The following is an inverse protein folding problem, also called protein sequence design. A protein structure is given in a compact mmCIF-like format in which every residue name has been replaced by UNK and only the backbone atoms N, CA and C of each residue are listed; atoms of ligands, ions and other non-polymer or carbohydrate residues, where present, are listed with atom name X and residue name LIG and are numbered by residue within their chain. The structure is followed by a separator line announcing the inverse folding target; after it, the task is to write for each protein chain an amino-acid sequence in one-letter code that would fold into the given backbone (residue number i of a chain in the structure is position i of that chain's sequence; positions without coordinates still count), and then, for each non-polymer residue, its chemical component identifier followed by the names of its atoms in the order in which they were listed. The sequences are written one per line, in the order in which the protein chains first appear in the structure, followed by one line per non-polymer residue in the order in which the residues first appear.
data_IF_763049700855
#
_entry.id   IF_763049700855
#
_cell.length_a   1.000
_cell.length_b   1.000
_cell.length_c   1.000
_cell.angle_alpha   90.00
_cell.angle_beta   90.00
_cell.angle_gamma   90.00
#
_symmetry.space_group_name_H-M   'P 1'
#
loop_
_entity.id
_entity.type
_entity.pdbx_description
1 polymer ?
#
# COMPACT_ATOMS: atom_id res chain seq x y z
N UNK A 1 -0.19 52.70 12.54
CA UNK A 1 -1.51 52.06 11.72
C UNK A 1 -0.15 50.90 11.22
N UNK A 2 1.14 50.96 10.80
CA UNK A 2 1.82 50.11 9.89
C UNK A 2 2.18 48.63 10.11
N UNK A 3 1.96 48.55 11.69
CA UNK A 3 1.22 46.97 12.13
C UNK A 3 1.10 45.72 11.44
N UNK A 4 -0.49 46.32 11.07
CA UNK A 4 -1.40 45.30 11.08
C UNK A 4 -1.46 44.84 8.81
N UNK A 5 -0.75 45.69 8.15
CA UNK A 5 -0.66 45.52 6.75
C UNK A 5 0.41 44.15 6.97
N UNK A 6 1.55 44.16 7.55
CA UNK A 6 2.62 43.20 7.82
C UNK A 6 1.95 41.73 8.15
N UNK A 7 0.87 42.11 8.79
CA UNK A 7 0.30 40.49 9.28
C UNK A 7 -0.33 39.74 8.58
N UNK A 8 -1.25 40.42 7.69
CA UNK A 8 -2.06 40.11 6.45
C UNK A 8 -1.04 39.32 5.16
N UNK A 9 -0.02 39.77 5.06
CA UNK A 9 0.42 39.54 3.65
C UNK A 9 1.73 37.86 4.57
N UNK A 10 1.82 37.94 5.74
CA UNK A 10 2.50 36.93 6.39
C UNK A 10 1.94 35.49 6.16
N UNK A 11 0.25 35.68 6.31
CA UNK A 11 -0.95 34.64 6.69
C UNK A 11 -1.34 34.21 5.09
N UNK A 12 -1.15 34.83 4.15
CA UNK A 12 -1.27 34.58 2.62
C UNK A 12 -0.02 33.35 2.71
N UNK A 13 0.68 34.07 3.05
CA UNK A 13 2.07 33.24 2.30
C UNK A 13 2.04 32.00 3.00
N UNK A 14 1.81 31.97 3.82
CA UNK A 14 1.94 30.78 4.85
C UNK A 14 0.43 29.71 4.47
N UNK A 15 -0.58 30.38 3.82
CA UNK A 15 -1.74 29.64 3.39
C UNK A 15 -1.09 29.06 2.20
N UNK A 16 -0.32 29.87 1.04
CA UNK A 16 -0.13 29.50 -0.17
C UNK A 16 0.44 28.43 0.33
N UNK A 17 2.28 28.07 1.41
CA UNK A 17 2.61 26.86 1.34
C UNK A 17 2.55 25.97 1.65
N UNK A 18 1.39 26.07 2.55
CA UNK A 18 0.50 24.95 2.93
C UNK A 18 0.07 24.17 2.14
N UNK A 19 -1.06 25.29 1.57
CA UNK A 19 -1.67 24.43 0.44
C UNK A 19 -1.01 23.98 -0.78
N UNK A 20 0.22 24.66 -1.42
CA UNK A 20 1.03 23.69 -1.85
C UNK A 20 1.66 22.33 -1.92
N UNK A 21 2.45 22.58 0.01
CA UNK A 21 2.50 21.58 0.41
C UNK A 21 1.78 20.16 0.29
N UNK A 22 0.69 20.48 1.13
CA UNK A 22 -0.10 19.35 1.04
C UNK A 22 -0.60 19.10 -0.19
N UNK A 23 -0.90 19.96 -0.94
CA UNK A 23 -1.40 19.41 -2.51
C UNK A 23 -0.83 18.26 -3.34
N UNK A 24 0.95 18.13 -2.78
CA UNK A 24 1.76 17.51 -3.28
C UNK A 24 1.74 15.90 -2.39
N UNK A 25 0.95 15.75 -1.43
CA UNK A 25 1.22 14.27 -0.60
C UNK A 25 0.22 14.10 -0.84
N UNK A 26 0.12 12.92 -2.15
CA UNK A 26 -0.42 11.72 -2.32
C UNK A 26 -1.05 11.04 -1.46
N UNK A 27 -1.72 10.31 -1.30
CA UNK A 27 -2.76 9.51 0.17
C UNK A 27 -1.97 8.24 -0.25
N UNK A 28 -1.30 7.89 -1.49
CA UNK A 28 -0.37 6.60 -1.55
C UNK A 28 0.63 6.47 -0.71
N UNK A 29 1.36 8.07 -0.89
CA UNK A 29 2.94 7.88 0.03
C UNK A 29 2.26 7.74 1.54
N UNK A 30 1.30 8.27 2.13
CA UNK A 30 1.08 8.04 3.32
C UNK A 30 1.08 6.78 3.51
N UNK A 31 0.07 5.57 3.08
CA UNK A 31 -0.36 4.50 3.25
C UNK A 31 0.80 3.75 3.18
N UNK A 32 2.08 4.24 1.93
CA UNK A 32 3.13 3.34 1.98
C UNK A 32 4.38 3.51 3.09
N UNK A 33 3.85 4.66 3.48
CA UNK A 33 4.75 4.90 4.73
C UNK A 33 4.39 4.39 6.17
N UNK A 34 3.08 4.76 6.03
CA UNK A 34 2.27 3.70 7.23
C UNK A 34 2.33 2.02 7.74
N UNK A 35 2.55 1.33 5.96
CA UNK A 35 2.43 -0.02 5.98
C UNK A 35 4.07 -0.13 6.35
N UNK A 36 5.14 0.92 5.79
CA UNK A 36 6.54 0.47 5.94
C UNK A 36 6.91 0.60 7.52
N UNK A 37 6.65 1.43 8.16
CA UNK A 37 6.41 1.94 9.65
C UNK A 37 5.63 0.72 10.17
N UNK A 38 4.45 0.55 10.21
CA UNK A 38 3.73 -0.34 11.57
C UNK A 38 3.91 -1.83 10.86
N UNK A 39 3.82 -2.40 9.85
CA UNK A 39 3.75 -3.89 9.24
C UNK A 39 5.35 -4.21 9.02
N UNK A 40 6.17 -3.37 8.63
CA UNK A 40 7.92 -3.54 8.60
C UNK A 40 8.02 -3.31 10.22
N UNK A 41 8.70 -2.39 10.40
CA UNK A 41 9.34 -2.00 11.89
C UNK A 41 8.63 -2.24 13.16
N UNK A 42 7.26 -1.93 13.08
CA UNK A 42 6.36 -2.10 14.03
C UNK A 42 6.24 -3.54 14.70
N UNK A 43 6.17 -4.46 13.27
CA UNK A 43 5.79 -5.70 13.81
C UNK A 43 7.31 -6.91 13.96
N UNK A 44 8.12 -5.98 13.40
CA UNK A 44 9.42 -6.87 13.43
C UNK A 44 9.99 -6.57 15.15
N UNK A 45 9.75 -4.98 15.13
CA UNK A 45 10.13 -4.64 16.59
C UNK A 45 9.44 -5.47 18.09
N UNK A 46 8.08 -5.59 17.67
CA UNK A 46 7.38 -5.73 18.70
C UNK A 46 6.93 -7.63 19.14
N UNK A 47 7.10 -8.32 17.69
CA UNK A 47 7.28 -10.02 17.48
C UNK A 47 9.00 -10.60 18.02
N UNK A 48 9.92 -9.12 17.95
CA UNK A 48 11.28 -9.83 18.40
C UNK A 48 11.05 -9.76 20.09
N UNK A 49 10.45 -8.19 20.66
CA UNK A 49 10.17 -8.34 22.22
C UNK A 49 9.53 -9.72 22.51
N UNK A 50 8.28 -10.23 21.76
CA UNK A 50 7.51 -10.75 22.34
C UNK A 50 7.85 -12.36 22.75
N UNK A 51 9.25 -12.05 21.34
CA UNK A 51 10.20 -13.50 21.73
C UNK A 51 11.48 -13.57 22.81
N UNK A 52 11.60 -12.69 23.03
CA UNK A 52 12.47 -12.53 23.76
C UNK A 52 12.07 -12.55 25.36
N UNK A 53 10.94 -12.05 26.06
CA UNK A 53 9.81 -12.16 26.53
C UNK A 53 9.24 -13.21 26.92
N UNK A 54 8.91 -13.83 26.35
CA UNK A 54 7.77 -15.41 26.16
C UNK A 54 8.62 -16.04 25.76
N UNK A 55 9.68 -15.99 25.36
CA UNK A 55 10.55 -17.55 24.47
C UNK A 55 10.01 -17.33 22.80
N UNK A 56 10.38 -18.03 22.18
CA UNK A 56 11.19 -18.84 21.19
C UNK A 56 9.67 -19.04 20.27
N UNK A 57 8.96 -19.78 21.61
CA UNK A 57 7.63 -20.34 20.54
C UNK A 57 6.50 -19.57 20.57
N UNK A 58 6.64 -18.08 21.23
CA UNK A 58 5.88 -17.10 21.17
C UNK A 58 4.92 -16.37 19.89
N UNK A 59 5.98 -16.82 18.95
CA UNK A 59 6.03 -16.41 17.55
C UNK A 59 5.33 -17.82 17.23
N UNK A 60 4.29 -17.49 16.42
CA UNK A 60 2.93 -18.52 15.14
C UNK A 60 4.12 -18.93 14.41
N UNK A 61 5.18 -18.00 13.56
CA UNK A 61 5.60 -18.53 11.98
C UNK A 61 6.80 -19.29 12.49
N UNK A 62 6.59 -20.72 11.86
CA UNK A 62 7.81 -21.81 12.17
C UNK A 62 9.19 -20.86 11.63
N UNK A 63 9.48 -20.15 10.73
CA UNK A 63 10.34 -19.71 9.77
C UNK A 63 11.20 -18.65 10.29
N UNK A 64 10.08 -17.61 10.97
CA UNK A 64 10.53 -16.77 11.80
C UNK A 64 11.15 -17.02 13.52
N UNK A 65 10.79 -18.11 14.00
CA UNK A 65 11.22 -19.20 14.87
C UNK A 65 13.23 -19.52 14.78
N UNK A 66 12.74 -20.39 13.55
CA UNK A 66 14.05 -20.95 12.99
C UNK A 66 15.39 -19.78 12.83
N UNK A 67 14.43 -18.55 12.23
CA UNK A 67 15.76 -17.38 12.16
C UNK A 67 15.63 -17.01 13.36
N UNK A 68 15.14 -16.27 14.18
CA UNK A 68 15.52 -15.71 15.39
C UNK A 68 15.97 -17.27 16.21
N UNK A 69 16.11 -17.99 15.78
CA UNK A 69 16.99 -19.02 17.30
C UNK A 69 18.69 -19.34 16.30
N UNK A 70 18.36 -19.33 14.70
CA UNK A 70 20.16 -18.97 14.46
C UNK A 70 20.96 -17.91 14.64
N UNK A 71 20.09 -16.90 14.11
CA UNK A 71 20.71 -15.26 13.92
C UNK A 71 20.78 -14.43 14.71
N UNK A 72 19.28 -14.77 16.03
CA UNK A 72 19.26 -13.76 16.39
C UNK A 72 18.11 -13.29 16.43
N UNK A 73 18.18 -11.84 17.31
CA UNK A 73 17.14 -10.78 17.57
C UNK A 73 17.09 -9.63 16.48
N UNK A 74 18.04 -9.52 15.82
CA UNK A 74 18.95 -8.42 14.69
C UNK A 74 18.44 -9.03 13.80
N UNK A 75 18.60 -9.87 13.40
CA UNK A 75 18.60 -10.93 11.78
C UNK A 75 17.05 -11.11 11.74
N UNK A 76 16.38 -11.27 12.60
CA UNK A 76 14.95 -11.65 12.71
C UNK A 76 14.18 -10.23 12.64
N UNK A 77 14.56 -8.92 13.22
CA UNK A 77 13.67 -7.63 12.82
C UNK A 77 14.33 -7.29 11.42
N UNK A 78 15.52 -7.66 10.91
CA UNK A 78 16.11 -7.23 9.41
C UNK A 78 15.34 -8.00 8.55
N UNK A 79 14.93 -9.11 8.75
CA UNK A 79 14.47 -10.07 7.80
C UNK A 79 13.00 -9.27 7.40
N UNK A 80 12.27 -9.37 8.18
CA UNK A 80 11.01 -8.72 8.83
C UNK A 80 10.68 -7.31 8.32
N UNK A 81 11.67 -6.35 7.99
CA UNK A 81 11.88 -5.22 7.63
C UNK A 81 11.69 -5.67 6.00
N UNK A 82 12.93 -6.19 5.89
CA UNK A 82 13.33 -6.71 4.36
C UNK A 82 12.23 -6.97 3.56
N UNK A 83 11.25 -8.09 4.10
CA UNK A 83 10.28 -8.78 3.57
C UNK A 83 9.32 -7.86 3.03
N UNK A 84 8.73 -6.82 4.03
CA UNK A 84 7.87 -5.59 3.85
C UNK A 84 8.64 -4.69 2.73
N UNK A 85 9.86 -4.58 2.67
CA UNK A 85 10.45 -3.89 2.08
C UNK A 85 10.50 -4.25 0.46
N UNK A 86 10.29 -5.26 0.27
CA UNK A 86 9.40 -6.44 -1.10
C UNK A 86 8.26 -6.25 -1.90
N UNK A 87 7.52 -6.32 -0.28
CA UNK A 87 5.98 -6.26 -0.48
C UNK A 87 5.85 -5.01 -1.47
N UNK A 88 6.13 -3.79 -0.65
CA UNK A 88 5.95 -2.26 -0.74
C UNK A 88 6.63 -2.02 -2.00
N UNK A 89 8.14 -2.72 -2.77
CA UNK A 89 8.76 -2.36 -4.25
C UNK A 89 7.64 -3.14 -5.02
N UNK A 90 7.03 -3.81 -4.49
CA UNK A 90 6.40 -4.73 -5.87
C UNK A 90 4.97 -4.10 -6.13
N UNK A 91 4.22 -3.66 -5.09
CA UNK A 91 3.34 -2.58 -5.46
C UNK A 91 3.52 -1.48 -5.89
N UNK A 92 4.87 -0.52 -5.33
CA UNK A 92 5.08 0.27 -6.31
C UNK A 92 5.58 0.15 -8.13
N UNK A 93 6.00 -1.12 -8.21
CA UNK A 93 5.92 -1.28 -9.43
C UNK A 93 5.02 -1.69 -10.21
N UNK A 94 3.94 -2.06 -9.72
CA UNK A 94 2.36 -2.36 -10.10
C UNK A 94 1.79 -0.94 -10.10
N UNK A 95 1.59 -0.09 -9.84
CA UNK A 95 1.53 1.40 -9.96
C UNK A 95 2.17 1.90 -10.86
N UNK A 96 3.60 1.81 -11.06
CA UNK A 96 4.57 2.62 -11.99
C UNK A 96 3.88 1.96 -13.78
N UNK A 97 4.02 0.71 -13.40
CA UNK A 97 3.66 -0.46 -14.71
C UNK A 97 2.26 0.11 -15.52
N UNK A 98 1.38 0.01 -14.61
CA UNK A 98 0.03 0.46 -14.68
C UNK A 98 -0.43 2.28 -15.12
N UNK A 99 0.60 3.03 -15.29
CA UNK A 99 0.63 4.09 -15.31
C UNK A 99 -0.76 5.14 -15.05
N UNK A 100 -0.75 4.74 -13.62
CA UNK A 100 -1.73 5.22 -12.65
C UNK A 100 -3.12 4.64 -12.78
N UNK A 101 -3.58 3.55 -13.18
CA UNK A 101 -4.54 2.75 -13.58
C UNK A 101 -5.61 1.99 -12.15
N UNK A 102 -4.31 1.27 -11.29
CA UNK A 102 -4.85 1.08 -10.49
C UNK A 102 -4.50 1.83 -9.04
N UNK A 103 -4.80 2.78 -9.02
CA UNK A 103 -4.65 3.99 -8.00
C UNK A 103 -5.34 3.71 -6.63
N UNK A 104 -6.60 3.27 -6.82
CA UNK A 104 -7.28 3.27 -5.82
C UNK A 104 -7.15 1.14 -5.14
N UNK A 105 -6.91 0.45 -5.94
CA UNK A 105 -7.10 -0.93 -6.17
C UNK A 105 -5.81 -1.00 -5.04
N UNK A 106 -4.29 -0.03 -5.46
CA UNK A 106 -3.07 -0.68 -4.69
C UNK A 106 -3.63 0.59 -2.89
N UNK A 107 -3.88 1.21 -3.41
CA UNK A 107 -4.49 2.20 -1.72
C UNK A 107 -5.47 1.47 -0.62
N UNK A 108 -6.26 0.55 -1.42
CA UNK A 108 -7.28 -0.46 -0.72
C UNK A 108 -6.01 -1.69 -0.47
N UNK A 109 -5.44 -2.42 -1.16
CA UNK A 109 -4.48 -3.31 -0.54
C UNK A 109 -3.29 -2.55 0.47
N UNK A 110 -2.98 -1.58 0.48
CA UNK A 110 -2.19 -1.15 1.52
C UNK A 110 -2.68 -0.52 2.74
N UNK A 111 -3.58 -0.54 2.66
CA UNK A 111 -4.12 0.29 4.19
C UNK A 111 -4.81 -0.77 4.35
N UNK A 112 -5.12 -1.97 3.57
CA UNK A 112 -5.51 -3.48 4.56
C UNK A 112 -3.63 -4.41 5.20
N UNK A 113 -3.59 -3.79 4.78
CA UNK A 113 -1.77 -4.36 5.16
C UNK A 113 -1.46 -3.57 6.39
N UNK A 114 -1.75 -2.19 6.05
CA UNK A 114 -1.25 -1.15 7.90
C UNK A 114 -2.69 -1.80 8.52
N UNK A 115 -3.90 -2.00 8.69
CA UNK A 115 -4.69 -2.21 9.49
C UNK A 115 -4.05 -3.88 10.12
N UNK A 116 -3.56 -4.31 9.63
CA UNK A 116 -3.53 -5.81 9.67
C UNK A 116 -2.15 -5.97 10.26
N UNK A 117 -0.86 -5.22 10.01
CA UNK A 117 0.11 -4.89 11.03
C UNK A 117 -0.22 -4.30 12.37
N UNK A 118 -0.92 -2.84 12.13
CA UNK A 118 -1.33 -2.91 13.67
C UNK A 118 -2.18 -3.78 14.30
N UNK A 119 -2.78 -4.89 14.38
CA UNK A 119 -3.49 -5.54 14.66
C UNK A 119 -2.15 -6.62 15.40
N UNK A 120 -0.98 -7.12 14.43
CA UNK A 120 -0.30 -7.44 14.77
C UNK A 120 0.96 -7.30 15.93
N UNK A 121 1.14 -5.84 15.59
CA UNK A 121 2.02 -4.62 16.50
C UNK A 121 0.95 -5.24 18.03
N UNK A 122 -0.28 -4.73 18.01
CA UNK A 122 -1.28 -4.94 19.05
C UNK A 122 -1.30 -5.65 20.09
N UNK A 123 -1.86 -7.23 19.30
CA UNK A 123 -1.27 -8.34 19.67
C UNK A 123 -0.32 -8.63 20.97
N UNK A 124 0.99 -8.61 19.95
CA UNK A 124 2.59 -8.80 20.31
C UNK A 124 2.46 -7.88 21.39
N UNK A 125 2.23 -6.68 21.64
CA UNK A 125 2.11 -6.16 22.63
C UNK A 125 1.31 -6.38 24.23
N UNK A 126 0.44 -6.46 23.91
CA UNK A 126 -0.74 -7.40 24.54
C UNK A 126 -0.03 -8.64 25.54
N UNK A 127 -0.09 -9.52 24.31
CA UNK A 127 1.11 -10.69 24.95
C UNK A 127 2.29 -10.77 25.45
N UNK A 128 2.97 -9.62 25.42
CA UNK A 128 4.27 -8.93 26.20
C UNK A 128 3.93 -8.59 27.31
N UNK A 129 2.89 -7.87 27.88
CA UNK A 129 2.41 -7.17 29.19
C UNK A 129 1.12 -8.57 29.81
N UNK A 130 1.11 -9.34 29.45
CA UNK A 130 0.26 -10.74 29.19
C UNK A 130 -1.14 -10.49 29.88
N UNK A 131 -1.69 -9.68 29.23
CA UNK A 131 -3.00 -9.57 28.77
C UNK A 131 -3.64 -10.39 27.61
N UNK A 132 -4.59 -10.87 27.90
CA UNK A 132 -5.69 -11.58 26.45
C UNK A 132 -5.19 -10.75 25.38
N UNK A 133 -4.81 -11.59 24.05
CA UNK A 133 -4.44 -11.25 23.15
C UNK A 133 -5.23 -11.88 21.78
N UNK A 134 -5.57 -11.20 20.66
CA UNK A 134 -6.29 -11.72 19.70
C UNK A 134 -5.37 -12.99 19.01
N UNK A 135 -5.88 -14.35 18.61
CA UNK A 135 -5.05 -15.31 17.93
C UNK A 135 -4.49 -15.02 16.51
N UNK A 136 -3.16 -15.03 16.56
CA UNK A 136 -2.52 -15.14 14.73
C UNK A 136 -3.33 -15.45 13.91
N UNK A 137 -4.17 -16.23 13.66
CA UNK A 137 -4.91 -16.98 13.01
C UNK A 137 -6.50 -16.32 12.73
N UNK A 138 -7.08 -15.53 13.68
CA UNK A 138 -8.23 -14.87 13.64
C UNK A 138 -7.48 -13.68 12.96
N UNK A 139 -6.41 -12.83 13.08
CA UNK A 139 -5.62 -11.72 12.47
C UNK A 139 -5.80 -12.03 10.96
N UNK A 140 -5.11 -12.85 10.45
CA UNK A 140 -5.03 -13.56 9.34
C UNK A 140 -6.33 -13.71 8.50
N UNK A 141 -6.53 -14.21 9.09
CA UNK A 141 -7.94 -14.39 8.51
C UNK A 141 -8.73 -13.12 8.24
N UNK A 142 -8.91 -12.12 8.96
CA UNK A 142 -9.33 -10.66 9.01
C UNK A 142 -8.62 -9.79 7.98
N UNK A 143 -7.28 -10.14 8.05
CA UNK A 143 -5.99 -9.31 6.78
C UNK A 143 -6.92 -9.74 5.78
N UNK A 144 -7.29 -11.30 5.38
CA UNK A 144 -7.64 -12.03 3.71
C UNK A 144 -8.84 -10.78 3.70
N UNK A 145 -9.50 -11.40 4.34
CA UNK A 145 -11.20 -10.70 4.22
C UNK A 145 -10.93 -9.56 3.93
N UNK A 146 -10.48 -8.44 4.86
CA UNK A 146 -10.21 -6.94 4.29
C UNK A 146 -9.69 -6.50 3.14
N UNK A 147 -8.65 -7.35 2.74
CA UNK A 147 -8.07 -7.07 1.60
C UNK A 147 -8.59 -7.13 0.48
N UNK A 148 -9.31 -8.45 0.19
CA UNK A 148 -10.58 -8.53 -0.50
C UNK A 148 -11.25 -7.34 -0.78
N UNK A 149 -11.95 -6.90 0.43
CA UNK A 149 -12.96 -6.28 -0.05
C UNK A 149 -12.52 -4.96 -0.38
N UNK A 150 -11.47 -4.25 0.38
CA UNK A 150 -10.61 -2.96 0.03
C UNK A 150 -9.93 -3.00 -1.46
N UNK A 151 -9.64 -3.92 -1.82
CA UNK A 151 -8.75 -4.38 -3.16
C UNK A 151 -10.05 -3.67 -4.04
N UNK A 152 -11.50 -5.06 -3.86
CA UNK A 152 -12.58 -5.02 -4.96
C UNK A 152 -12.87 -3.44 -4.97
N UNK A 153 -13.18 -2.84 -3.91
CA UNK A 153 -13.43 -1.57 -3.69
C UNK A 153 -12.88 -0.62 -4.69
N UNK A 154 -11.63 -0.68 -4.36
CA UNK A 154 -10.51 0.05 -4.91
C UNK A 154 -10.44 -0.14 -6.45
N UNK A 155 -10.42 -1.06 -6.78
CA UNK A 155 -10.76 -2.08 -8.02
C UNK A 155 -11.75 -1.38 -9.00
N UNK A 156 -13.02 -1.41 -8.47
CA UNK A 156 -14.36 -0.77 -8.73
C UNK A 156 -14.01 0.59 -8.95
N UNK A 157 -14.02 1.93 -8.08
CA UNK A 157 -13.90 3.55 -8.12
C UNK A 157 -12.49 3.54 -9.45
N UNK A 158 -11.42 2.64 -9.15
CA UNK A 158 -11.00 2.95 -10.65
C UNK A 158 -11.44 2.44 -11.93
N UNK A 159 -12.20 1.70 -11.96
CA UNK A 159 -12.59 1.38 -13.38
C UNK A 159 -13.72 2.75 -13.43
N UNK A 160 -14.11 2.84 -12.55
CA UNK A 160 -15.41 4.34 -12.76
C UNK A 160 -14.59 5.66 -13.06
N UNK A 161 -13.77 5.49 -12.58
CA UNK A 161 -12.45 7.01 -12.82
C UNK A 161 -11.74 7.26 -14.34
N UNK A 162 -11.47 5.85 -14.81
CA UNK A 162 -10.83 5.70 -16.04
C UNK A 162 -12.17 5.78 -17.29
N UNK A 163 -13.52 5.03 -17.39
CA UNK A 163 -14.62 5.77 -17.87
C UNK A 163 -14.94 6.99 -18.03
N UNK A 164 -14.61 7.99 -16.86
CA UNK A 164 -15.24 9.37 -17.16
C UNK A 164 -13.93 9.78 -17.61
N UNK A 165 -12.82 9.71 -17.61
CA UNK A 165 -11.83 10.51 -17.88
C UNK A 165 -11.48 10.11 -19.53
N UNK A 166 -11.99 8.78 -20.11
CA UNK A 166 -11.51 8.84 -21.46
C UNK A 166 -12.87 9.37 -22.08
N UNK A 167 -14.11 9.67 -21.31
CA UNK A 167 -15.01 9.94 -22.22
C UNK A 167 -15.34 11.90 -22.52
N UNK A 168 -14.41 12.16 -21.49
CA UNK A 168 -13.85 14.06 -21.57
C UNK A 168 -13.16 13.98 -22.76
N UNK A 169 -12.71 12.98 -23.55
CA UNK A 169 -11.74 13.61 -24.77
C UNK A 169 -12.59 13.86 -25.58
N UNK A 170 -12.95 15.12 -26.73
CA UNK A 170 -14.17 14.80 -27.63
C UNK A 170 -14.23 14.22 -28.71
N UNK A 171 -13.98 13.27 -28.84
CA UNK A 171 -13.51 12.05 -30.09
C UNK A 171 -13.43 11.05 -29.04
N UNK A 172 -14.60 10.18 -28.39
CA UNK A 172 -15.26 9.05 -28.80
C UNK A 172 -15.29 8.60 -30.31
N UNK A 173 -14.49 9.34 -31.18
CA UNK A 173 -14.60 8.42 -32.76
C UNK A 173 -15.26 6.94 -32.14
N UNK A 174 -15.96 5.86 -32.90
CA UNK A 174 -16.41 4.78 -32.89
C UNK A 174 -14.82 4.03 -33.34
N UNK A 175 -14.37 3.04 -32.85
CA UNK A 175 -13.02 1.77 -33.62
C UNK A 175 -13.60 1.96 -35.00
N UNK A 176 -12.32 3.09 -35.63
CA UNK A 176 -12.12 3.38 -36.91
C UNK A 176 -12.31 1.92 -37.18
N UNK A 177 -13.39 1.25 -37.97
CA UNK A 177 -13.29 -0.18 -38.80
C UNK A 177 -12.40 0.24 -39.65
N UNK A 178 -10.84 -0.93 -39.61
CA UNK A 178 -10.09 -1.04 -40.42
C UNK A 178 -10.28 -1.34 -41.67
N UNK A 179 -10.69 -1.33 -42.71
CA UNK A 179 -11.40 -2.32 -43.79
C UNK A 179 -10.50 -3.12 -43.99
N UNK A 180 -10.39 -4.44 -43.94
CA UNK A 180 -9.33 -5.07 -44.16
C UNK A 180 -8.81 -4.59 -45.09
N UNK A 181 -6.98 -4.63 -45.14
CA UNK A 181 -6.39 -4.72 -46.62
C UNK A 181 -7.40 -5.61 -47.71
N UNK A 182 -7.35 -4.93 -48.60
CA UNK A 182 -8.16 -5.72 -49.97
C UNK A 182 -6.19 -5.92 -50.38
N UNK A 183 -6.61 -7.48 -50.18
CA UNK A 183 -5.26 -8.18 -51.11
C UNK A 183 -4.88 -7.91 -52.47
N UNK A 184 -4.14 -7.17 -53.07
CA UNK A 184 -4.05 -7.40 -54.63
C UNK A 184 -4.32 -8.60 -55.31
N UNK A 185 -4.89 -9.08 -56.06
CA UNK A 185 -5.35 -9.98 -56.52
C UNK A 185 -4.09 -9.97 -57.72
N UNK A 186 -3.08 -11.26 -56.90
CA UNK A 186 -2.09 -11.97 -58.24
C UNK A 186 -2.74 -13.20 -59.00
N UNK A 187 -2.59 -12.28 -59.97
CA UNK A 187 -3.00 -13.71 -60.94
C UNK A 187 -1.82 -14.90 -61.11
N UNK A 188 -2.55 -16.30 -60.94
CA UNK A 188 -1.62 -16.90 -61.13
C UNK A 188 -0.46 -17.26 -62.65
N UNK A 189 0.57 -17.38 -62.94
CA UNK A 189 1.16 -17.57 -64.09
C UNK A 189 0.64 -18.81 -64.56
N UNK A 190 0.17 -18.73 -65.85
CA UNK A 190 -0.08 -20.09 -66.53
C UNK A 190 1.09 -20.90 -66.85
#
# INVERSE_FOLDING_TARGET
MINKVNIKSQQEVKKQFYHHFFKQINIQHIFFFLAFIIYGIGDGVTGAILMNTKGIYAESNLFFRFLYETFGLMAFIATKVLLTCILLLVAFIIYKLSNRHYYWMINGWLAALSIGGIMAVHANLRAVIGLPYPNPNSIIFLYIILTFILVETGAYIDRKHNIITHCKRPVCLPPVQTKPPVHPYVPLPD
#
